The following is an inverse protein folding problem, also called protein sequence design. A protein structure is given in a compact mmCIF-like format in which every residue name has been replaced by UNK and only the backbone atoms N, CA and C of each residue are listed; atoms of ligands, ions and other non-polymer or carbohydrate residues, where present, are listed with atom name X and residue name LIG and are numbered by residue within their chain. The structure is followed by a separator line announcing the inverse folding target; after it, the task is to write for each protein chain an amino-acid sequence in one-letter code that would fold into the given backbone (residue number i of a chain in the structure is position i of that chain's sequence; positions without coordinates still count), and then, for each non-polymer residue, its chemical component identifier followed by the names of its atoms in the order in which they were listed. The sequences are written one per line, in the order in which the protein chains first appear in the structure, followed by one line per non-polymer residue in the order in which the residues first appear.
data_IF_950536199957
#
_entry.id   IF_950536199957
#
_cell.length_a   1.000
_cell.length_b   1.000
_cell.length_c   1.000
_cell.angle_alpha   90.00
_cell.angle_beta   90.00
_cell.angle_gamma   90.00
#
_symmetry.space_group_name_H-M   'P 1'
#
loop_
_entity.id
_entity.type
_entity.pdbx_description
1 polymer ?
#
# COMPACT_ATOMS: atom_id res chain seq x y z
N UNK A 1 8.25 4.11 -17.80
CA UNK A 1 8.15 2.61 -18.17
C UNK A 1 7.94 1.88 -19.25
N UNK A 2 7.99 0.86 -19.11
CA UNK A 2 8.08 0.43 -20.66
C UNK A 2 7.03 -0.45 -20.99
N UNK A 3 6.28 -1.37 -19.85
CA UNK A 3 4.99 -1.77 -19.93
C UNK A 3 4.15 -2.09 -18.88
N UNK A 4 3.07 -2.05 -18.59
CA UNK A 4 2.04 -1.81 -17.51
C UNK A 4 2.27 -3.20 -17.16
N UNK A 5 2.22 -4.04 -17.86
CA UNK A 5 2.63 -5.91 -17.05
C UNK A 5 3.83 -6.16 -16.85
N UNK A 6 4.47 -5.01 -16.15
CA UNK A 6 5.51 -5.15 -15.34
C UNK A 6 5.34 -4.63 -13.58
N UNK A 7 6.00 -5.27 -13.15
CA UNK A 7 6.32 -4.82 -11.52
C UNK A 7 7.09 -3.31 -11.29
N UNK A 8 6.81 -2.90 -10.85
CA UNK A 8 7.49 -1.54 -10.36
C UNK A 8 7.94 -1.51 -8.55
N UNK A 9 8.85 -1.42 -8.41
CA UNK A 9 9.50 -0.77 -6.88
C UNK A 9 9.24 1.16 -7.87
N UNK A 10 8.78 1.63 -6.76
CA UNK A 10 8.61 2.65 -6.64
C UNK A 10 9.73 3.54 -5.25
N UNK A 11 10.46 4.13 -5.69
CA UNK A 11 10.79 5.34 -3.91
C UNK A 11 10.92 6.80 -4.79
N UNK A 12 10.38 7.37 -4.04
CA UNK A 12 10.27 9.05 -4.13
C UNK A 12 10.71 9.95 -3.16
N UNK A 13 11.65 10.77 -3.05
CA UNK A 13 12.02 11.04 -2.05
C UNK A 13 12.39 12.65 -2.29
N UNK A 14 11.42 13.54 -1.56
CA UNK A 14 11.10 14.61 -1.61
C UNK A 14 10.11 16.02 -0.17
N UNK A 15 9.80 16.67 -1.04
CA UNK A 15 9.37 17.88 -0.23
C UNK A 15 7.98 17.83 -0.73
N UNK A 16 6.50 17.76 0.41
CA UNK A 16 5.27 17.19 -0.16
C UNK A 16 4.27 18.54 0.64
N UNK A 17 3.49 18.68 -0.31
CA UNK A 17 3.30 20.42 -0.18
C UNK A 17 1.54 19.64 1.01
N UNK A 18 1.41 18.64 0.58
CA UNK A 18 0.23 17.90 1.00
C UNK A 18 0.58 15.86 1.08
N UNK A 19 0.42 15.39 2.40
CA UNK A 19 0.04 13.68 2.17
C UNK A 19 -1.08 13.57 3.23
N UNK A 20 -2.09 12.50 2.81
CA UNK A 20 -3.15 12.13 3.52
C UNK A 20 -2.49 10.60 3.31
N UNK A 21 -2.33 9.86 5.15
CA UNK A 21 -2.13 8.75 4.92
C UNK A 21 -2.77 8.36 5.82
N UNK A 22 -3.07 6.88 6.33
CA UNK A 22 -3.76 6.18 7.46
C UNK A 22 -3.24 4.89 8.37
N UNK A 23 -3.18 4.64 9.06
CA UNK A 23 -2.68 3.42 9.61
C UNK A 23 -3.96 2.55 10.59
N UNK A 24 -3.88 1.32 10.15
CA UNK A 24 -4.87 0.27 10.79
C UNK A 24 -4.61 0.37 12.40
N UNK A 25 -5.46 0.48 13.13
CA UNK A 25 -5.32 -0.15 14.63
C UNK A 25 -4.78 -1.43 14.43
N UNK A 26 -3.94 -2.17 15.76
CA UNK A 26 -3.80 -3.44 16.37
C UNK A 26 -5.01 -3.96 16.63
N UNK A 27 -5.29 -5.24 15.71
CA UNK A 27 -6.22 -6.41 16.13
C UNK A 27 -6.31 -7.24 16.92
N UNK A 28 -7.35 -7.72 17.43
CA UNK A 28 -7.79 -9.00 18.44
C UNK A 28 -8.43 -10.23 17.75
N UNK A 29 -8.10 -11.28 18.58
CA UNK A 29 -9.35 -12.41 18.09
C UNK A 29 -10.17 -12.43 18.16
N UNK A 30 -11.62 -12.32 17.85
CA UNK A 30 -11.45 -13.15 16.53
C UNK A 30 -11.12 -12.21 15.41
N UNK A 31 -10.10 -12.03 15.21
CA UNK A 31 -9.82 -10.58 13.83
C UNK A 31 -11.11 -10.86 12.75
N UNK A 32 -11.43 -9.64 12.87
CA UNK A 32 -12.22 -8.73 11.61
C UNK A 32 -11.44 -9.11 10.22
N UNK A 33 -12.36 -8.85 9.32
CA UNK A 33 -12.39 -8.46 7.85
C UNK A 33 -11.40 -7.32 7.68
N UNK A 34 -10.69 -7.34 6.78
CA UNK A 34 -9.57 -5.89 6.69
C UNK A 34 -10.97 -4.70 6.63
N UNK A 35 -11.78 -4.96 5.57
CA UNK A 35 -12.59 -3.84 5.61
C UNK A 35 -13.36 -3.24 6.15
N UNK A 36 -13.53 -4.37 7.49
CA UNK A 36 -14.08 -3.49 8.84
C UNK A 36 -13.28 -3.19 9.84
N UNK A 37 -11.69 -3.51 9.59
CA UNK A 37 -10.81 -2.99 10.81
C UNK A 37 -10.60 -1.22 10.24
N UNK A 38 -10.42 -1.40 8.86
CA UNK A 38 -10.51 -0.21 8.15
C UNK A 38 -10.96 0.76 8.57
N UNK A 39 -12.62 0.62 8.99
CA UNK A 39 -13.37 1.50 9.04
C UNK A 39 -13.46 2.66 10.97
N UNK A 40 -12.28 1.65 11.60
CA UNK A 40 -11.42 2.53 12.82
C UNK A 40 -10.13 3.07 12.43
N UNK A 41 -9.70 3.24 10.97
CA UNK A 41 -8.57 3.46 10.58
C UNK A 41 -7.94 5.47 11.42
N UNK A 42 -6.91 5.38 11.47
CA UNK A 42 -6.81 6.71 11.82
C UNK A 42 -6.04 7.82 10.61
N UNK A 43 -6.46 8.82 10.46
CA UNK A 43 -6.33 9.48 8.84
C UNK A 43 -5.13 10.46 9.60
N UNK A 44 -4.19 10.78 8.62
CA UNK A 44 -3.08 11.69 9.01
C UNK A 44 -3.22 12.74 7.92
N UNK A 45 -3.18 13.56 8.38
CA UNK A 45 -2.99 14.68 6.99
C UNK A 45 -1.23 15.57 7.56
N UNK A 46 -0.44 15.48 6.42
CA UNK A 46 0.75 16.47 6.52
C UNK A 46 0.53 17.61 5.57
N UNK A 47 1.11 18.27 6.25
CA UNK A 47 1.02 19.78 5.29
C UNK A 47 2.87 19.84 5.63
N UNK A 48 3.48 20.55 4.09
CA UNK A 48 4.61 21.29 3.95
C UNK A 48 5.53 19.86 4.52
N UNK A 49 5.83 19.26 4.24
CA UNK A 49 6.98 17.61 5.07
C UNK A 49 7.53 17.21 4.02
N UNK A 50 8.82 17.25 4.65
CA UNK A 50 9.90 15.75 4.07
C UNK A 50 9.99 14.94 4.23
N UNK A 51 10.22 14.10 3.57
CA UNK A 51 9.98 12.47 3.88
C UNK A 51 10.39 11.69 2.33
N UNK A 52 9.48 10.32 2.68
CA UNK A 52 10.31 9.22 1.31
C UNK A 52 8.58 8.66 1.38
N UNK A 53 8.47 8.63 0.20
CA UNK A 53 7.43 7.43 -0.37
C UNK A 53 8.41 5.95 -1.03
N UNK A 54 7.67 5.20 0.01
CA UNK A 54 8.28 3.75 -0.93
C UNK A 54 7.08 2.76 -1.25
N UNK A 55 6.79 1.72 -2.46
CA UNK A 55 5.92 0.81 -3.00
C UNK A 55 6.19 0.11 -3.78
N UNK A 56 5.01 -0.17 -4.59
CA UNK A 56 4.76 -0.85 -6.03
C UNK A 56 3.85 -0.32 -6.57
N UNK A 57 4.52 -0.41 -7.74
CA UNK A 57 3.06 -0.33 -8.79
C UNK A 57 3.34 -1.93 -9.83
N UNK A 58 1.71 -2.75 -9.30
CA UNK A 58 1.53 -3.72 -9.79
C UNK A 58 0.71 -3.77 -11.32
N UNK A 59 0.90 -4.86 -12.09
CA UNK A 59 0.16 -4.74 -13.11
C UNK A 59 -1.62 -5.58 -12.84
N UNK A 60 -2.64 -5.07 -13.98
CA UNK A 60 -4.21 -5.79 -13.54
C UNK A 60 -4.42 -7.13 -13.12
N UNK A 61 -3.31 -8.13 -13.85
CA UNK A 61 -3.59 -9.36 -13.93
C UNK A 61 -3.21 -10.05 -12.28
N UNK A 62 -2.76 -8.93 -11.31
CA UNK A 62 -2.33 -10.34 -10.22
C UNK A 62 -3.47 -9.69 -9.09
N UNK A 63 -4.33 -9.45 -9.51
CA UNK A 63 -5.66 -8.69 -8.32
C UNK A 63 -5.79 -10.36 -7.58
N UNK A 64 -5.99 -10.10 -6.32
CA UNK A 64 -6.00 -10.80 -5.53
C UNK A 64 -4.91 -11.66 -5.24
N UNK A 65 -4.05 -11.12 -5.74
CA UNK A 65 -2.42 -11.39 -5.45
C UNK A 65 -1.71 -10.33 -4.76
N UNK A 66 -2.10 -9.19 -5.03
CA UNK A 66 -1.28 -7.81 -4.61
C UNK A 66 -2.61 -6.60 -4.99
N UNK A 67 -1.66 -5.48 -4.45
CA UNK A 67 -3.14 -4.66 -5.27
C UNK A 67 -2.46 -3.67 -6.25
N UNK A 68 -3.17 -4.00 -7.52
CA UNK A 68 -3.16 -3.47 -8.90
C UNK A 68 -3.17 -2.13 -8.53
N UNK A 69 -2.26 -1.40 -9.61
CA UNK A 69 -1.97 -0.36 -9.90
C UNK A 69 -0.97 0.60 -8.55
N UNK A 70 -1.14 1.89 -8.26
CA UNK A 70 0.34 2.38 -7.45
C UNK A 70 -0.70 2.14 -5.70
N UNK A 71 0.15 1.44 -4.97
CA UNK A 71 0.72 0.79 -3.28
C UNK A 71 1.66 1.78 -3.16
N UNK A 72 1.73 2.79 -2.28
CA UNK A 72 2.14 3.31 -1.57
C UNK A 72 2.48 3.73 -0.37
N UNK A 73 3.52 3.09 0.58
CA UNK A 73 3.65 3.95 1.94
C UNK A 73 4.21 5.39 2.04
N UNK A 74 4.54 6.21 3.34
CA UNK A 74 4.54 7.32 3.62
C UNK A 74 5.81 7.05 4.71
N UNK A 75 6.68 7.33 4.62
CA UNK A 75 7.48 8.02 6.24
C UNK A 75 8.36 9.46 6.37
N UNK A 76 7.82 10.22 7.62
CA UNK A 76 8.83 11.53 7.62
C UNK A 76 9.79 11.26 7.46
N UNK A 77 10.93 12.26 7.35
CA UNK A 77 12.46 12.38 7.35
C UNK A 77 13.16 12.06 8.56
N UNK A 78 12.30 12.51 9.79
CA UNK A 78 12.28 11.89 11.13
C UNK A 78 11.90 10.84 11.57
N UNK A 79 11.33 10.18 10.89
CA UNK A 79 10.76 8.75 11.17
C UNK A 79 9.99 8.52 12.42
N UNK A 80 9.26 10.00 12.47
CA UNK A 80 8.46 10.16 13.73
C UNK A 80 6.68 9.46 13.66
N UNK A 81 6.37 9.86 11.80
CA UNK A 81 5.55 9.71 11.25
C UNK A 81 5.17 9.17 9.89
N UNK A 82 4.14 8.52 9.86
CA UNK A 82 4.04 7.89 8.40
C UNK A 82 2.78 7.24 8.19
N UNK A 83 2.74 6.12 7.18
CA UNK A 83 1.28 5.41 6.53
C UNK A 83 1.30 5.07 5.11
N UNK A 84 0.20 3.98 5.18
CA UNK A 84 -0.48 4.01 4.09
C UNK A 84 -1.42 5.30 3.41
N UNK A 85 -0.38 5.47 1.58
CA UNK A 85 -0.99 6.94 1.41
C UNK A 85 -2.59 6.62 0.81
N UNK A 86 -3.03 7.92 0.73
CA UNK A 86 -4.71 8.20 0.27
C UNK A 86 -4.34 8.87 -0.74
N UNK A 87 -3.37 10.20 -0.62
CA UNK A 87 -3.20 10.84 -1.32
C UNK A 87 -2.10 11.78 -1.00
N UNK A 88 -1.60 12.62 -2.01
CA UNK A 88 -0.41 13.44 -2.27
C UNK A 88 -0.31 14.52 -3.07
N UNK A 89 0.36 15.61 -2.91
CA UNK A 89 0.91 16.60 -3.25
C UNK A 89 2.46 17.11 -3.07
N UNK A 90 3.47 16.80 -4.35
CA UNK A 90 4.26 16.82 -4.00
C UNK A 90 4.82 18.16 -4.82
N UNK A 91 5.75 19.31 -4.07
CA UNK A 91 6.34 20.43 -4.74
C UNK A 91 7.77 19.92 -5.24
N UNK A 92 8.51 18.89 -4.88
CA UNK A 92 10.15 18.87 -5.65
C UNK A 92 10.82 17.22 -4.51
N UNK A 93 11.29 16.42 -5.87
CA UNK A 93 11.93 15.60 -5.16
C UNK A 93 12.64 14.94 -6.15
N UNK A 94 12.83 13.61 -6.18
CA UNK A 94 13.33 12.95 -6.94
C UNK A 94 12.92 11.65 -6.44
N UNK A 95 12.35 10.96 -7.67
CA UNK A 95 11.68 9.78 -7.92
C UNK A 95 12.60 8.32 -8.50
N UNK A 96 12.59 7.51 -7.70
CA UNK A 96 13.67 5.92 -8.40
C UNK A 96 12.55 4.93 -8.85
N UNK A 97 12.74 4.18 -9.99
CA UNK A 97 12.15 3.28 -10.40
C UNK A 97 13.17 2.00 -10.18
N UNK A 98 12.64 0.61 -9.82
CA UNK A 98 13.26 -0.23 -10.16
C UNK A 98 12.30 -1.66 -11.44
N UNK A 99 12.66 -1.70 -12.26
CA UNK A 99 12.01 -2.68 -13.42
C UNK A 99 12.41 -3.62 -12.90
N UNK A 100 11.09 -4.48 -12.48
CA UNK A 100 10.99 -5.71 -11.89
C UNK A 100 10.63 -7.12 -12.34
N UNK A 101 11.17 -7.56 -13.15
CA UNK A 101 10.93 -8.74 -13.80
C UNK A 101 10.56 -10.11 -13.49
N UNK A 102 10.88 -9.69 -12.11
CA UNK A 102 10.64 -11.15 -11.19
C UNK A 102 9.94 -11.13 -10.27
N UNK A 103 8.91 -12.23 -9.69
CA UNK A 103 7.68 -12.06 -8.56
C UNK A 103 7.98 -13.45 -8.03
N UNK A 104 8.25 -13.56 -6.98
CA UNK A 104 8.56 -14.18 -5.81
C UNK A 104 7.15 -14.89 -4.73
N UNK A 105 6.43 -15.69 -4.91
CA UNK A 105 5.39 -15.79 -3.40
C UNK A 105 5.28 -17.04 -2.45
N UNK A 106 5.74 -16.51 -1.38
CA UNK A 106 5.81 -17.35 -0.41
C UNK A 106 4.88 -17.95 0.23
N UNK A 107 3.56 -18.91 0.01
CA UNK A 107 2.81 -19.40 0.93
C UNK A 107 2.76 -19.57 2.18
N UNK A 108 1.74 -19.21 3.23
CA UNK A 108 2.18 -19.59 4.67
C UNK A 108 1.43 -21.00 4.76
N UNK A 109 2.66 -21.60 5.41
CA UNK A 109 2.59 -22.97 5.99
C UNK A 109 1.72 -23.71 6.96
N UNK A 110 1.43 -23.02 7.48
CA UNK A 110 0.34 -22.96 8.99
C UNK A 110 -0.79 -22.23 9.03
N UNK A 111 -1.66 -22.73 9.71
CA UNK A 111 -2.89 -21.88 10.57
C UNK A 111 -4.08 -21.37 9.29
N UNK A 112 -4.41 -20.39 9.75
CA UNK A 112 -6.20 -19.93 9.29
C UNK A 112 -6.02 -20.01 7.20
N UNK A 113 -4.94 -19.65 6.61
CA UNK A 113 -4.34 -19.92 5.53
C UNK A 113 -5.01 -21.35 4.76
N UNK A 114 -4.89 -22.31 5.27
CA UNK A 114 -5.17 -23.63 5.10
C UNK A 114 -6.63 -23.91 4.69
N UNK A 115 -7.46 -23.10 5.44
CA UNK A 115 -8.98 -22.98 5.60
C UNK A 115 -9.71 -22.32 5.23
N UNK A 116 -9.20 -20.68 4.88
CA UNK A 116 -9.52 -19.68 4.42
C UNK A 116 -10.18 -19.77 3.15
N UNK A 117 -11.24 -19.68 2.63
CA UNK A 117 -11.82 -19.02 1.24
C UNK A 117 -10.98 -17.83 0.52
N UNK A 118 -10.40 -17.91 -0.27
CA UNK A 118 -9.83 -17.03 -1.33
C UNK A 118 -9.89 -16.96 -2.97
N UNK A 119 -11.13 -17.78 -3.10
CA UNK A 119 -11.51 -18.03 -4.80
C UNK A 119 -12.53 -17.21 -4.83
N UNK A 120 -13.27 -16.22 -3.83
CA UNK A 120 -14.08 -15.51 -4.28
C UNK A 120 -13.85 -13.73 -4.38
N UNK A 121 -14.88 -13.45 -5.02
CA UNK A 121 -14.06 -11.92 -5.90
C UNK A 121 -14.26 -10.81 -4.59
N UNK A 122 -13.39 -10.43 -3.93
CA UNK A 122 -13.21 -9.49 -2.82
C UNK A 122 -12.99 -8.21 -3.86
N UNK A 123 -13.16 -7.66 -4.79
CA UNK A 123 -12.68 -6.52 -5.49
C UNK A 123 -13.82 -5.35 -4.25
N UNK A 124 -14.64 -5.17 -4.35
CA UNK A 124 -15.42 -4.44 -3.32
C UNK A 124 -14.72 -4.20 -1.98
N UNK A 125 -14.30 -4.78 -1.75
CA UNK A 125 -13.46 -5.35 0.19
C UNK A 125 -12.06 -4.38 -0.52
N UNK A 126 -11.31 -4.74 -1.16
CA UNK A 126 -10.06 -4.40 -1.94
C UNK A 126 -10.64 -2.60 -2.12
N UNK A 127 -11.01 -2.62 -2.96
CA UNK A 127 -11.46 -0.84 -2.88
C UNK A 127 -11.47 -0.39 -1.76
N UNK A 128 -12.55 -0.69 -1.09
CA UNK A 128 -12.43 0.12 0.26
C UNK A 128 -11.47 -0.24 0.95
N UNK A 129 -10.80 -1.29 1.16
CA UNK A 129 -10.06 -1.40 1.72
C UNK A 129 -8.49 -0.31 1.43
N UNK A 130 -8.00 -0.10 -0.14
CA UNK A 130 -6.77 0.49 -0.28
C UNK A 130 -6.90 2.13 -0.81
N UNK A 131 -8.61 2.29 -0.56
CA UNK A 131 -8.84 3.91 -1.10
C UNK A 131 -9.33 4.76 0.00
#
# INVERSE_FOLDING_TARGET
MPSENLFYAVRVDGNFSYIKARSVPRQEKPYPKLADAVSSQSVFEFENISGTLVGFRTPEYVKGVNVPGYHLHFITEDRSAGGHVLDIEMENGESSLDITNAFFMELPTSGDFYNVELGQDLQADMEKVEK
#
